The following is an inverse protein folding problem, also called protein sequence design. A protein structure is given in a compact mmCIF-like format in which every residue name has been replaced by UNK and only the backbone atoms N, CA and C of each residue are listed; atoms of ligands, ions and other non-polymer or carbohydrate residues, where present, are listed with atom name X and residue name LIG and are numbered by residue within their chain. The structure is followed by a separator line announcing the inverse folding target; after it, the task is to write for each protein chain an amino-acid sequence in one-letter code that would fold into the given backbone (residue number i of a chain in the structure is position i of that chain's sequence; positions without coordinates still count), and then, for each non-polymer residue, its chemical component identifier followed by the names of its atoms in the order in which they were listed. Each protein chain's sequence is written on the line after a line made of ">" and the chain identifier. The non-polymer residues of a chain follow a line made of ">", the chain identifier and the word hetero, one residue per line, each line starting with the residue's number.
data_IF_878316656177
#
_entry.id   IF_878316656177
#
_cell.length_a   1.000
_cell.length_b   1.000
_cell.length_c   1.000
_cell.angle_alpha   90.00
_cell.angle_beta   90.00
_cell.angle_gamma   90.00
#
_symmetry.space_group_name_H-M   'P 1'
#
loop_
_entity.id
_entity.type
_entity.pdbx_description
1 polymer ?
#
# COMPACT_ATOMS: atom_id res chain seq x y z
N UNK A 1 -24.83 4.94 25.50
CA UNK A 1 -24.04 6.11 24.62
C UNK A 1 -23.54 5.39 24.21
N UNK A 2 -24.17 5.30 22.70
CA UNK A 2 -23.52 4.68 21.26
C UNK A 2 -22.38 5.37 21.06
N UNK A 3 -21.26 4.18 21.34
CA UNK A 3 -20.05 4.65 20.49
C UNK A 3 -20.68 5.14 19.23
N UNK A 4 -20.68 5.86 18.48
CA UNK A 4 -20.61 6.16 16.80
C UNK A 4 -18.84 6.21 16.86
N UNK A 5 -18.22 4.91 15.97
CA UNK A 5 -17.48 4.88 15.05
C UNK A 5 -17.44 6.08 14.38
N UNK A 6 -16.34 6.72 14.54
CA UNK A 6 -15.92 8.04 13.45
C UNK A 6 -16.00 7.41 11.93
N UNK A 7 -17.41 7.15 10.89
CA UNK A 7 -17.08 7.11 9.95
C UNK A 7 -16.60 8.29 9.01
N UNK A 8 -15.13 8.87 9.29
CA UNK A 8 -14.77 10.12 8.96
C UNK A 8 -13.45 9.07 8.15
N UNK A 9 -14.19 8.79 7.14
CA UNK A 9 -13.60 9.22 5.78
C UNK A 9 -11.73 9.24 5.99
N UNK A 10 -11.02 8.26 5.45
CA UNK A 10 -10.25 7.70 5.08
C UNK A 10 -10.00 6.07 5.05
N UNK A 11 -11.20 5.69 4.68
CA UNK A 11 -11.15 4.25 4.63
C UNK A 11 -10.01 3.59 3.67
N UNK A 12 -8.75 3.34 4.10
CA UNK A 12 -7.73 2.33 3.75
C UNK A 12 -7.89 1.06 4.05
N UNK A 13 -8.12 0.47 3.37
CA UNK A 13 -8.65 -1.38 3.82
C UNK A 13 -8.32 -2.32 3.17
N UNK A 14 -8.24 -3.81 3.28
CA UNK A 14 -7.97 -5.22 2.92
C UNK A 14 -8.18 -5.82 2.93
N UNK A 15 -7.82 -6.79 2.36
CA UNK A 15 -7.97 -8.67 2.39
C UNK A 15 -6.56 -8.94 2.31
N UNK A 16 -5.87 -10.24 2.82
CA UNK A 16 -5.22 -11.28 2.56
C UNK A 16 -6.04 -11.96 1.66
N UNK A 17 -6.21 -11.93 0.88
CA UNK A 17 -6.19 -13.21 -0.44
C UNK A 17 -4.58 -14.31 -0.37
N UNK A 18 -4.79 -14.95 0.15
CA UNK A 18 -3.55 -15.77 -0.03
C UNK A 18 -4.23 -16.63 -1.42
N UNK A 19 -4.36 -15.97 -2.49
CA UNK A 19 -4.37 -16.68 -3.68
C UNK A 19 -2.89 -17.38 -4.36
N UNK A 20 -2.62 -18.90 -3.61
CA UNK A 20 -1.74 -19.24 -3.97
C UNK A 20 -2.19 -19.54 -5.83
N UNK A 21 -1.20 -19.05 -6.46
CA UNK A 21 -1.30 -18.49 -7.81
C UNK A 21 -0.91 -17.80 -8.67
N UNK A 22 -0.93 -16.65 -8.23
CA UNK A 22 -0.76 -15.45 -9.24
C UNK A 22 0.11 -14.82 -8.45
N UNK A 23 1.37 -14.98 -8.13
CA UNK A 23 2.39 -14.19 -8.25
C UNK A 23 3.30 -14.41 -9.71
N UNK A 24 3.64 -13.58 -10.49
CA UNK A 24 4.53 -13.74 -12.04
C UNK A 24 5.46 -14.44 -10.97
N UNK A 25 5.58 -15.56 -12.14
CA UNK A 25 6.98 -16.31 -12.10
C UNK A 25 7.80 -15.10 -12.72
N UNK A 26 8.68 -14.33 -11.52
CA UNK A 26 9.64 -13.38 -11.90
C UNK A 26 10.76 -14.30 -12.83
N UNK A 27 10.99 -14.11 -14.37
CA UNK A 27 11.61 -13.90 -15.56
C UNK A 27 13.22 -13.41 -15.31
N UNK A 28 13.63 -14.14 -14.41
CA UNK A 28 15.26 -14.00 -14.53
C UNK A 28 15.72 -12.18 -14.64
N UNK A 29 15.58 -11.88 -13.80
CA UNK A 29 15.88 -10.88 -13.29
C UNK A 29 17.10 -11.04 -12.16
N UNK A 30 18.80 -10.46 -12.19
CA UNK A 30 19.61 -10.70 -11.74
C UNK A 30 19.27 -10.62 -10.15
N UNK A 31 18.44 -11.07 -9.10
CA UNK A 31 18.61 -11.23 -7.88
C UNK A 31 19.78 -11.38 -7.27
N UNK A 32 20.56 -10.32 -6.98
CA UNK A 32 21.61 -10.28 -5.97
C UNK A 32 21.54 -11.24 -4.23
N UNK A 33 21.65 -12.12 -3.95
CA UNK A 33 21.72 -12.68 -2.68
C UNK A 33 21.43 -11.29 -1.28
N UNK A 34 20.17 -10.84 -0.94
CA UNK A 34 20.06 -10.74 0.38
C UNK A 34 21.14 -10.31 1.33
N UNK A 35 21.68 -9.74 1.34
CA UNK A 35 23.16 -9.70 2.43
C UNK A 35 22.14 -8.98 3.95
N UNK A 36 22.23 -9.99 5.11
CA UNK A 36 21.79 -9.57 6.32
C UNK A 36 22.60 -8.58 6.98
N UNK A 37 22.90 -7.83 7.07
CA UNK A 37 23.37 -6.72 8.22
C UNK A 37 22.78 -6.32 9.74
N UNK A 38 23.46 -7.70 10.79
CA UNK A 38 22.60 -7.19 11.47
C UNK A 38 23.95 -6.18 12.53
N UNK A 39 23.20 -5.19 12.30
CA UNK A 39 23.31 -3.63 13.29
C UNK A 39 22.40 -3.69 14.17
N UNK A 40 22.56 -3.38 15.72
CA UNK A 40 21.65 -3.02 16.78
C UNK A 40 20.40 -3.59 16.56
N UNK A 41 19.33 -4.66 17.03
CA UNK A 41 18.22 -4.71 17.30
C UNK A 41 17.15 -5.13 16.30
N UNK A 42 17.80 -4.59 14.79
CA UNK A 42 16.81 -4.04 13.89
C UNK A 42 17.53 -5.00 12.73
N UNK A 43 16.71 -6.04 12.10
CA UNK A 43 16.65 -6.71 10.98
C UNK A 43 16.50 -6.27 10.25
N UNK A 44 17.53 -5.44 9.38
CA UNK A 44 17.80 -4.54 7.98
C UNK A 44 17.83 -5.67 6.87
N UNK A 45 16.66 -6.03 5.88
CA UNK A 45 17.21 -6.45 4.78
C UNK A 45 16.90 -5.72 3.54
N UNK A 46 18.18 -6.07 2.67
CA UNK A 46 18.23 -5.20 1.31
C UNK A 46 17.89 -5.78 0.33
N UNK A 47 17.13 -5.91 -0.89
CA UNK A 47 17.29 -6.27 -1.70
C UNK A 47 17.17 -4.91 -2.73
N UNK A 48 18.53 -5.19 -3.89
CA UNK A 48 18.40 -4.89 -5.21
C UNK A 48 17.72 -4.98 -6.54
N UNK A 49 17.47 -4.18 -6.88
CA UNK A 49 16.71 -4.83 -8.25
C UNK A 49 17.28 -3.01 -9.74
N UNK A 50 18.06 -3.79 -10.89
CA UNK A 50 18.14 -3.22 -11.88
C UNK A 50 17.08 -2.99 -12.77
N UNK A 51 16.52 -1.99 -13.37
CA UNK A 51 15.59 -1.36 -13.82
C UNK A 51 15.92 -1.17 -14.89
N UNK A 52 17.13 -0.85 -15.72
CA UNK A 52 17.67 -0.52 -16.60
C UNK A 52 18.92 0.05 -15.98
N UNK A 53 19.94 0.62 -17.16
CA UNK A 53 21.54 0.68 -16.99
C UNK A 53 21.14 1.82 -16.09
N UNK A 54 20.84 2.88 -16.30
CA UNK A 54 21.06 4.27 -15.18
C UNK A 54 20.16 3.78 -14.06
N UNK A 55 19.21 2.95 -13.95
CA UNK A 55 18.46 2.86 -13.10
C UNK A 55 18.39 1.74 -12.15
N UNK A 56 18.65 1.61 -10.76
CA UNK A 56 18.31 0.72 -9.54
C UNK A 56 17.69 1.19 -8.77
N UNK A 57 16.82 0.25 -8.07
CA UNK A 57 15.77 0.41 -6.69
C UNK A 57 16.38 -0.22 -5.46
N UNK A 58 16.96 -0.05 -4.53
CA UNK A 58 16.94 -0.58 -3.38
C UNK A 58 15.51 -0.93 -2.31
N UNK A 59 14.97 -2.13 -2.32
CA UNK A 59 13.88 -2.10 -1.22
C UNK A 59 15.04 -2.34 0.23
N UNK A 60 14.47 -1.51 1.12
CA UNK A 60 14.84 -1.32 2.76
C UNK A 60 13.99 -1.87 3.57
N UNK A 61 13.82 -2.99 4.19
CA UNK A 61 12.76 -3.51 5.13
C UNK A 61 13.21 -2.83 6.34
N UNK A 62 11.74 -2.52 7.44
CA UNK A 62 11.97 -2.21 8.72
C UNK A 62 11.14 -2.35 9.56
N UNK A 63 11.14 -2.63 11.53
CA UNK A 63 10.07 -2.91 11.58
C UNK A 63 9.95 -1.79 13.09
N UNK A 64 8.62 -1.61 13.24
CA UNK A 64 8.66 -1.16 14.13
C UNK A 64 7.68 -1.05 15.66
N UNK A 65 8.10 -1.18 17.04
CA UNK A 65 6.75 -1.58 17.82
C UNK A 65 6.30 -0.28 18.65
N UNK A 66 4.89 0.32 18.55
CA UNK A 66 4.33 1.51 18.30
C UNK A 66 3.46 1.32 19.80
N UNK A 67 3.79 1.87 20.83
CA UNK A 67 3.07 2.05 22.19
C UNK A 67 1.57 2.23 22.13
N UNK A 68 0.61 1.79 22.27
CA UNK A 68 -0.41 2.16 22.70
C UNK A 68 -0.48 2.70 24.22
N UNK A 69 -1.03 3.67 24.92
CA UNK A 69 -1.17 4.42 25.85
C UNK A 69 -3.02 4.23 26.04
N UNK A 70 -3.41 3.39 26.97
CA UNK A 70 -4.63 4.02 27.32
C UNK A 70 -4.87 5.16 27.59
N UNK A 71 -6.46 5.84 27.70
CA UNK A 71 -6.71 6.49 28.16
C UNK A 71 -7.23 6.63 29.67
N UNK A 72 -6.68 7.48 30.28
CA UNK A 72 -6.76 7.60 31.77
C UNK A 72 -6.36 6.11 32.38
N UNK A 73 -5.22 5.90 32.04
CA UNK A 73 -4.06 4.85 32.88
C UNK A 73 -2.59 5.42 33.13
N UNK A 74 -2.54 4.85 34.28
CA UNK A 74 -1.20 5.22 34.19
C UNK A 74 -0.32 4.09 33.83
N UNK A 75 -0.81 2.90 33.79
CA UNK A 75 -0.16 1.64 33.34
C UNK A 75 -0.01 2.07 32.16
N UNK A 76 1.36 1.87 31.79
CA UNK A 76 1.75 1.22 30.08
C UNK A 76 0.98 -0.16 29.80
N UNK A 77 0.14 -0.10 29.05
CA UNK A 77 -0.81 -1.61 28.23
C UNK A 77 0.62 -1.85 27.42
N UNK A 78 0.61 -3.05 28.02
CA UNK A 78 1.91 -4.11 27.21
C UNK A 78 1.25 -4.05 25.66
N UNK A 79 0.58 -3.02 25.52
CA UNK A 79 -0.43 -3.18 23.83
C UNK A 79 0.67 -2.53 22.82
N UNK A 80 0.60 -2.71 21.91
CA UNK A 80 1.97 -1.80 21.41
C UNK A 80 1.10 -3.13 19.44
N UNK A 81 1.19 -1.96 18.48
CA UNK A 81 1.21 -1.71 17.11
C UNK A 81 2.55 -2.55 16.65
N UNK A 82 2.40 -3.60 15.89
CA UNK A 82 3.72 -3.95 15.24
C UNK A 82 3.34 -3.25 14.07
N UNK A 83 4.55 -2.65 13.33
CA UNK A 83 4.62 -1.96 12.59
C UNK A 83 5.45 -2.54 11.35
N UNK A 84 5.27 -3.60 10.80
CA UNK A 84 6.29 -3.63 9.34
C UNK A 84 5.89 -3.06 8.36
N UNK A 85 7.79 -2.61 7.59
CA UNK A 85 7.12 -1.83 6.43
C UNK A 85 8.91 -1.86 5.45
N UNK A 86 8.21 -1.65 4.81
CA UNK A 86 9.47 -1.76 3.57
C UNK A 86 9.50 -0.40 2.54
N UNK A 87 10.74 0.09 1.81
CA UNK A 87 10.26 1.34 1.17
C UNK A 87 11.22 1.39 0.53
N UNK A 88 11.18 2.29 -1.17
CA UNK A 88 12.43 1.79 -1.95
C UNK A 88 13.62 3.14 -1.70
N UNK A 89 14.27 2.66 -1.70
CA UNK A 89 15.36 3.81 -2.59
C UNK A 89 15.89 3.93 -4.06
N UNK A 90 15.84 4.73 -4.62
CA UNK A 90 15.98 5.22 -6.07
C UNK A 90 17.24 5.48 -6.63
N UNK A 91 17.99 4.97 -7.10
CA UNK A 91 19.64 4.89 -7.65
C UNK A 91 19.00 5.76 -9.20
N UNK A 92 19.86 6.75 -9.74
CA UNK A 92 19.82 7.28 -11.06
C UNK A 92 21.54 7.30 -11.21
N UNK A 93 22.03 6.39 -12.09
CA UNK A 93 23.33 6.70 -12.42
C UNK A 93 24.53 6.75 -11.20
N UNK A 94 23.41 5.68 -10.41
CA UNK A 94 24.59 4.99 -9.33
C UNK A 94 24.46 6.51 -7.92
N UNK A 95 23.61 7.30 -8.29
CA UNK A 95 23.09 8.67 -7.16
C UNK A 95 22.02 8.61 -6.77
N UNK A 96 21.73 8.81 -5.48
CA UNK A 96 20.52 8.23 -4.21
C UNK A 96 19.96 9.69 -4.82
N UNK A 97 18.06 9.18 -5.26
CA UNK A 97 17.35 10.28 -5.46
C UNK A 97 16.73 10.50 -4.13
N UNK A 98 17.30 11.36 -3.40
CA UNK A 98 16.80 11.99 -1.96
C UNK A 98 15.43 11.92 -1.74
N UNK A 99 15.39 12.96 -2.61
CA UNK A 99 14.18 13.33 -3.04
C UNK A 99 12.55 11.99 -2.70
N UNK A 100 12.98 11.32 -3.60
CA UNK A 100 12.11 9.96 -3.35
C UNK A 100 11.98 8.90 -1.76
N UNK A 101 13.59 9.01 -0.89
CA UNK A 101 13.96 8.48 -0.03
C UNK A 101 13.10 9.34 1.34
N UNK A 102 12.93 10.26 0.92
CA UNK A 102 12.27 11.30 2.29
C UNK A 102 10.92 11.16 1.71
N UNK A 103 10.11 11.35 0.98
CA UNK A 103 8.87 10.74 0.29
C UNK A 103 8.56 9.64 0.74
N UNK A 104 9.04 8.66 1.11
CA UNK A 104 8.94 7.50 1.86
C UNK A 104 9.23 7.28 3.42
N UNK A 105 10.18 8.24 4.05
CA UNK A 105 10.15 8.87 4.93
C UNK A 105 9.29 9.38 6.00
N UNK A 106 8.47 9.94 4.83
CA UNK A 106 7.56 10.94 5.68
C UNK A 106 6.72 10.06 5.81
N UNK A 107 6.20 9.69 4.40
CA UNK A 107 4.51 8.47 4.27
C UNK A 107 5.05 7.67 5.74
N UNK A 108 5.99 6.88 5.88
CA UNK A 108 5.93 6.04 6.99
C UNK A 108 5.57 6.80 8.20
N UNK A 109 6.03 7.40 8.38
CA UNK A 109 5.73 8.35 10.00
C UNK A 109 4.31 8.81 10.10
N UNK A 110 3.93 9.36 8.97
CA UNK A 110 2.12 9.86 8.80
C UNK A 110 1.49 8.29 9.01
N UNK A 111 1.82 7.06 8.55
CA UNK A 111 1.16 5.96 8.75
C UNK A 111 1.40 5.41 9.95
N UNK A 112 1.94 5.63 10.75
CA UNK A 112 2.44 5.40 12.07
C UNK A 112 1.86 6.09 13.41
N UNK A 113 1.68 7.72 12.71
CA UNK A 113 0.57 8.11 13.84
C UNK A 113 -0.81 8.28 13.67
N UNK A 114 -0.77 7.53 12.18
CA UNK A 114 -2.44 7.24 11.85
C UNK A 114 -2.77 6.43 12.60
N UNK A 115 -1.81 5.27 12.70
CA UNK A 115 -2.24 4.23 13.57
C UNK A 115 -2.38 4.13 14.82
N UNK A 116 -1.78 5.06 15.67
CA UNK A 116 -1.33 5.59 16.76
C UNK A 116 -2.71 6.13 17.14
N UNK A 117 -3.03 7.08 16.79
CA UNK A 117 -4.60 7.25 16.72
C UNK A 117 -5.83 7.03 16.49
N UNK A 118 -5.54 5.95 15.27
CA UNK A 118 -7.15 5.17 15.47
C UNK A 118 -7.09 4.20 16.31
N UNK A 119 -5.94 3.90 16.63
CA UNK A 119 -6.10 2.51 17.90
C UNK A 119 -5.96 3.18 19.32
N UNK A 120 -6.56 4.24 19.60
CA UNK A 120 -5.77 5.10 20.96
C UNK A 120 -6.99 4.41 21.75
N UNK A 121 -8.39 4.48 21.06
CA UNK A 121 -9.88 4.38 21.90
C UNK A 121 -10.64 2.91 21.63
N UNK A 122 -9.76 2.13 20.57
CA UNK A 122 -10.11 0.69 20.30
C UNK A 122 -10.17 -0.78 21.73
N UNK A 123 -11.10 -0.89 21.93
CA UNK A 123 -11.51 -1.67 23.02
C UNK A 123 -10.57 -3.09 22.29
N UNK A 124 -9.74 -3.77 22.72
CA UNK A 124 -9.00 -5.14 22.16
C UNK A 124 -9.40 -5.90 23.40
N UNK A 125 -9.57 -7.12 23.02
CA UNK A 125 -9.30 -8.36 23.78
C UNK A 125 -8.79 -8.84 24.55
N UNK A 126 -8.78 -8.79 25.92
CA UNK A 126 -7.98 -8.64 27.05
C UNK A 126 -7.29 -10.01 26.56
N UNK A 127 -7.31 -11.04 26.27
CA UNK A 127 -7.31 -12.48 26.58
C UNK A 127 -6.56 -13.07 25.19
N UNK A 128 -6.74 -12.51 24.15
CA UNK A 128 -5.98 -12.45 23.07
C UNK A 128 -5.02 -11.91 22.93
N UNK A 129 -3.85 -12.32 22.89
CA UNK A 129 -2.17 -11.99 22.60
C UNK A 129 -2.11 -11.41 21.27
N UNK A 130 -3.07 -11.02 20.29
CA UNK A 130 -2.76 -10.88 19.15
C UNK A 130 -2.30 -9.26 19.34
N UNK A 131 -1.14 -8.82 18.94
CA UNK A 131 -1.22 -7.46 18.74
C UNK A 131 -1.54 -6.50 17.79
N UNK A 132 -2.19 -5.81 17.51
CA UNK A 132 -2.29 -4.82 16.22
C UNK A 132 -1.27 -5.50 14.66
N UNK A 133 -1.58 -5.96 14.21
CA UNK A 133 -0.33 -5.63 12.71
C UNK A 133 -1.07 -5.09 11.97
N UNK A 134 0.19 -4.25 11.01
CA UNK A 134 0.06 -3.38 10.37
C UNK A 134 1.57 -4.02 9.57
N UNK A 135 1.39 -3.79 8.69
CA UNK A 135 1.93 -3.74 7.07
C UNK A 135 2.21 -2.94 6.19
N UNK A 136 3.27 -2.29 5.66
CA UNK A 136 3.54 -1.53 4.57
C UNK A 136 4.46 -2.04 3.99
N UNK A 137 4.05 -2.45 2.38
CA UNK A 137 5.02 -3.41 2.01
C UNK A 137 4.82 -2.49 0.71
N UNK A 138 6.28 -2.35 0.01
CA UNK A 138 6.67 -1.37 -1.33
C UNK A 138 7.43 -2.36 -2.14
N UNK A 139 7.13 -2.72 -3.57
CA UNK A 139 7.83 -3.36 -4.40
C UNK A 139 8.01 -3.00 -6.17
N UNK A 140 9.31 -2.30 -6.00
CA UNK A 140 9.45 -1.97 -7.89
C UNK A 140 8.97 -3.31 -8.96
N UNK A 141 8.49 -2.69 -9.77
CA UNK A 141 7.49 -2.93 -10.72
C UNK A 141 8.91 -3.12 -12.10
N UNK A 142 9.60 -4.36 -12.41
CA UNK A 142 10.54 -4.14 -13.17
C UNK A 142 10.38 -4.29 -14.86
N UNK A 143 9.29 -4.78 -15.06
CA UNK A 143 8.76 -4.75 -16.79
C UNK A 143 7.76 -3.53 -16.73
N UNK A 144 8.27 -2.27 -16.40
CA UNK A 144 7.41 -1.08 -17.14
C UNK A 144 7.67 -0.57 -17.94
N UNK A 145 6.53 -0.36 -18.97
CA UNK A 145 6.81 0.67 -19.98
C UNK A 145 7.34 2.20 -20.28
N UNK A 146 8.57 2.16 -21.06
CA UNK A 146 9.64 2.76 -21.04
C UNK A 146 10.80 3.50 -19.58
N UNK A 147 11.26 2.83 -19.51
CA UNK A 147 12.82 2.78 -18.75
C UNK A 147 13.50 3.80 -19.53
N UNK A 148 13.16 4.17 -20.91
CA UNK A 148 13.25 5.72 -21.43
C UNK A 148 13.23 6.46 -21.23
N UNK A 149 12.31 6.67 -20.38
CA UNK A 149 11.74 8.10 -19.43
C UNK A 149 12.38 8.33 -18.49
N UNK A 150 12.70 7.18 -17.96
CA UNK A 150 13.25 7.42 -16.45
C UNK A 150 12.00 6.99 -15.59
N UNK A 151 11.25 6.40 -15.52
CA UNK A 151 9.68 6.35 -14.78
C UNK A 151 10.20 5.40 -13.88
N UNK A 152 9.51 5.43 -12.80
CA UNK A 152 10.12 4.09 -11.50
C UNK A 152 8.29 3.83 -11.16
N UNK A 153 7.54 3.13 -11.91
CA UNK A 153 6.32 2.65 -10.84
C UNK A 153 6.70 1.94 -9.20
N UNK A 154 6.43 1.96 -8.14
CA UNK A 154 6.55 1.37 -7.11
C UNK A 154 4.91 0.78 -6.66
N UNK A 155 4.48 -0.50 -6.30
CA UNK A 155 3.57 -1.06 -6.14
C UNK A 155 3.72 -0.99 -4.62
N UNK A 156 2.86 -0.36 -3.85
CA UNK A 156 2.23 -0.34 -2.46
C UNK A 156 1.07 -0.74 -1.68
N UNK A 157 1.74 -1.78 -0.60
CA UNK A 157 0.22 -2.87 -0.06
C UNK A 157 0.44 -2.24 1.25
N UNK A 158 -0.34 -1.07 1.84
CA UNK A 158 -0.69 -0.86 3.24
C UNK A 158 -1.65 -2.32 3.97
N UNK A 159 -1.58 -3.01 4.86
CA UNK A 159 -2.42 -3.86 5.78
C UNK A 159 -2.11 -3.73 7.57
N UNK A 160 -3.69 -3.82 7.28
CA UNK A 160 -4.09 -4.15 8.75
C UNK A 160 -5.15 -5.36 9.55
N UNK A 161 -4.61 -5.76 10.39
CA UNK A 161 -5.09 -6.91 10.87
C UNK A 161 -5.01 -6.80 12.71
N UNK A 162 -6.18 -7.06 13.53
CA UNK A 162 -6.68 -6.81 14.83
C UNK A 162 -7.81 -7.28 15.01
N UNK A 163 -7.94 -7.92 15.85
CA UNK A 163 -9.66 -8.31 16.63
C UNK A 163 -9.75 -7.62 17.87
N UNK A 164 -11.13 -7.36 17.77
CA UNK A 164 -11.95 -6.36 18.87
C UNK A 164 -13.49 -6.77 19.19
N UNK A 165 -13.81 -6.29 20.70
CA UNK A 165 -15.30 -6.38 20.33
C UNK A 165 -16.14 -5.36 19.91
N UNK A 166 -17.30 -5.92 19.30
CA UNK A 166 -18.32 -4.59 18.85
C UNK A 166 -18.86 -4.24 19.72
N UNK A 167 -20.02 -3.24 19.06
CA UNK A 167 -21.27 -2.76 20.00
C UNK A 167 -22.22 -3.94 21.26
N UNK A 168 -22.11 -5.28 20.26
CA UNK A 168 -23.13 -6.17 21.16
C UNK A 168 -22.15 -7.39 21.68
N UNK A 169 -20.60 -6.94 22.01
CA UNK A 169 -19.69 -7.58 22.93
C UNK A 169 -19.56 -8.81 22.07
N UNK A 170 -19.14 -8.89 20.57
CA UNK A 170 -18.77 -9.73 19.93
C UNK A 170 -17.75 -9.65 19.33
N UNK A 171 -16.93 -11.20 19.30
CA UNK A 171 -15.69 -10.84 18.65
C UNK A 171 -15.52 -10.41 17.12
N UNK A 172 -14.79 -9.19 17.18
CA UNK A 172 -14.76 -9.16 15.48
C UNK A 172 -13.61 -8.67 15.20
N UNK A 173 -12.68 -9.80 13.94
CA UNK A 173 -11.99 -9.86 13.38
C UNK A 173 -11.76 -8.75 12.21
N UNK A 174 -11.02 -8.04 12.32
CA UNK A 174 -11.07 -6.92 11.47
C UNK A 174 -9.42 -6.92 10.51
N UNK A 175 -9.50 -7.15 9.08
CA UNK A 175 -8.64 -6.72 8.32
C UNK A 175 -8.69 -6.24 7.12
N UNK A 176 -8.00 -5.48 7.10
CA UNK A 176 -8.05 -4.07 6.05
C UNK A 176 -6.81 -4.18 5.46
N UNK A 177 -7.03 -4.00 3.68
CA UNK A 177 -6.00 -3.94 2.68
C UNK A 177 -6.43 -2.80 1.26
N UNK A 178 -5.07 -2.28 1.05
CA UNK A 178 -5.20 -1.12 0.07
C UNK A 178 -4.05 -1.05 -1.24
N UNK A 179 -4.04 -0.67 -1.86
CA UNK A 179 -3.12 -0.77 -3.07
C UNK A 179 -2.97 0.73 -3.42
N UNK A 180 -1.85 1.21 -3.81
CA UNK A 180 -1.21 2.24 -4.15
C UNK A 180 -0.25 2.45 -5.10
N UNK A 181 0.28 3.38 -5.95
CA UNK A 181 1.20 3.89 -6.16
C UNK A 181 2.10 4.86 -6.01
N UNK A 182 3.58 4.31 -5.86
CA UNK A 182 4.75 5.52 -5.96
C UNK A 182 5.25 5.21 -7.65
N UNK A 183 4.67 6.34 -8.41
CA UNK A 183 5.07 6.87 -9.90
C UNK A 183 6.17 7.82 -9.53
N UNK A 184 7.56 7.45 -10.22
CA UNK A 184 8.16 8.42 -10.02
C UNK A 184 9.47 9.29 -11.24
N UNK A 185 9.73 10.68 -11.72
CA UNK A 185 11.08 10.21 -12.67
C UNK A 185 12.05 9.98 -11.93
N UNK A 186 12.73 8.89 -12.09
CA UNK A 186 14.02 8.84 -11.52
C UNK A 186 14.99 9.62 -11.52
N UNK A 187 15.32 10.66 -12.90
CA UNK A 187 15.92 11.33 -12.88
C UNK A 187 15.55 12.41 -12.13
N UNK A 188 14.61 12.97 -11.54
CA UNK A 188 14.13 14.43 -11.11
C UNK A 188 13.73 13.92 -9.80
N UNK A 189 13.38 12.74 -9.41
CA UNK A 189 12.62 12.27 -8.20
C UNK A 189 11.66 13.16 -8.07
N UNK A 190 10.88 13.84 -8.94
CA UNK A 190 9.23 13.92 -9.38
C UNK A 190 8.77 13.06 -9.28
N UNK A 191 7.35 12.99 -8.04
CA UNK A 191 6.09 12.43 -8.31
C UNK A 191 5.39 13.07 -9.36
N UNK A 192 4.71 11.57 -10.14
CA UNK A 192 4.04 12.10 -11.11
C UNK A 192 2.56 11.87 -10.97
N UNK A 193 1.65 12.64 -10.91
CA UNK A 193 0.12 12.07 -11.14
C UNK A 193 -0.24 11.34 -12.26
N UNK A 194 -1.55 10.67 -11.81
CA UNK A 194 -2.50 10.20 -12.76
C UNK A 194 -1.96 10.86 -14.45
N UNK A 195 -2.45 11.79 -14.55
CA UNK A 195 -2.80 12.99 -15.50
C UNK A 195 -1.63 13.44 -16.03
N UNK A 196 -0.63 13.12 -15.46
CA UNK A 196 1.07 13.59 -16.20
C UNK A 196 1.68 12.33 -17.04
N UNK A 197 1.17 11.50 -16.89
CA UNK A 197 1.35 9.92 -18.00
C UNK A 197 0.11 10.33 -19.30
N UNK A 198 -0.67 11.49 -19.50
CA UNK A 198 -0.94 11.43 -20.65
C UNK A 198 -0.43 12.81 -21.35
N UNK A 199 -0.90 12.73 -22.93
CA UNK A 199 -0.51 13.79 -23.48
C UNK A 199 -1.27 15.03 -23.07
N UNK A 200 -0.80 16.54 -23.09
CA UNK A 200 -1.55 17.47 -22.84
C UNK A 200 -2.42 17.48 -21.66
N UNK A 201 -1.78 16.09 -20.54
CA UNK A 201 -2.64 15.91 -19.12
C UNK A 201 -3.98 15.69 -19.79
N UNK A 202 -4.67 14.85 -20.95
CA UNK A 202 -5.81 14.69 -21.11
C UNK A 202 -6.21 13.07 -20.68
N UNK A 203 -7.23 12.99 -19.74
CA UNK A 203 -7.57 11.91 -19.35
C UNK A 203 -8.41 10.90 -20.10
N UNK A 204 -9.17 11.81 -21.13
CA UNK A 204 -10.49 11.45 -21.99
C UNK A 204 -10.40 9.76 -22.49
N UNK A 205 -9.48 9.44 -22.50
CA UNK A 205 -9.09 8.08 -23.63
C UNK A 205 -9.64 6.83 -22.38
N UNK A 206 -8.75 7.55 -21.09
CA UNK A 206 -8.91 6.43 -19.89
C UNK A 206 -10.15 6.64 -19.50
N UNK A 207 -10.93 7.92 -19.11
CA UNK A 207 -12.57 7.42 -19.13
C UNK A 207 -12.90 6.93 -19.79
N UNK A 208 -12.91 7.22 -20.78
CA UNK A 208 -13.35 6.56 -21.76
C UNK A 208 -13.95 4.36 -21.54
N UNK A 209 -12.32 4.24 -21.93
CA UNK A 209 -11.97 2.70 -21.20
C UNK A 209 -12.40 2.33 -19.65
N UNK A 210 -12.21 3.08 -18.72
CA UNK A 210 -13.38 2.92 -17.72
C UNK A 210 -14.25 2.58 -17.50
N UNK A 211 -15.05 4.10 -17.91
CA UNK A 211 -16.80 3.86 -18.24
C UNK A 211 -17.42 2.20 -18.61
N UNK A 212 -16.66 2.01 -20.05
CA UNK A 212 -16.64 0.55 -20.46
C UNK A 212 -16.58 -0.36 -19.86
N UNK A 213 -15.75 -0.44 -18.71
CA UNK A 213 -16.28 -1.76 -17.67
C UNK A 213 -16.93 -1.27 -16.55
N UNK A 214 -17.96 -0.06 -16.98
CA UNK A 214 -18.48 0.19 -15.76
C UNK A 214 -18.38 0.60 -14.52
N UNK A 215 -17.56 1.34 -14.54
CA UNK A 215 -17.02 2.22 -13.47
C UNK A 215 -17.34 3.72 -13.62
N UNK A 216 -16.99 4.03 -13.05
CA UNK A 216 -17.34 5.81 -12.45
C UNK A 216 -16.70 7.24 -12.76
N UNK A 217 -16.59 7.93 -13.21
CA UNK A 217 -15.46 9.04 -12.99
C UNK A 217 -15.40 9.57 -11.89
N UNK A 218 -16.06 9.18 -11.08
CA UNK A 218 -15.76 9.63 -9.54
C UNK A 218 -15.03 8.52 -8.74
N UNK A 219 -14.96 7.30 -9.08
CA UNK A 219 -14.38 6.99 -8.27
C UNK A 219 -12.63 6.63 -9.59
N UNK A 220 -12.84 7.43 -10.20
CA UNK A 220 -11.24 7.10 -11.81
C UNK A 220 -10.81 8.81 -10.88
N UNK A 221 -11.63 9.55 -10.37
CA UNK A 221 -10.98 10.69 -9.75
C UNK A 221 -10.53 10.20 -8.26
N UNK A 222 -11.06 9.58 -6.77
CA UNK A 222 -10.60 9.15 -6.44
C UNK A 222 -9.41 8.45 -5.84
N UNK A 223 -9.17 7.46 -7.34
CA UNK A 223 -8.26 6.77 -7.79
C UNK A 223 -6.75 7.93 -7.99
N UNK A 224 -7.22 8.64 -8.74
CA UNK A 224 -6.21 9.91 -9.05
C UNK A 224 -5.68 10.74 -8.02
N UNK A 225 -6.74 10.82 -6.94
CA UNK A 225 -6.38 11.89 -5.85
C UNK A 225 -5.72 10.89 -5.06
N UNK A 226 -5.81 9.61 -4.72
CA UNK A 226 -5.21 9.17 -3.65
C UNK A 226 -4.13 7.94 -4.04
N UNK A 227 -3.55 8.61 -5.40
CA UNK A 227 -2.74 7.84 -5.54
C UNK A 227 -2.54 5.86 -6.06
N UNK A 228 -4.24 5.44 -6.07
CA UNK A 228 -4.43 4.33 -6.01
C UNK A 228 -4.49 3.78 -7.38
N UNK A 229 -3.13 3.65 -8.07
CA UNK A 229 -3.19 3.18 -9.31
C UNK A 229 -1.52 2.64 -9.17
N UNK A 230 -1.34 2.26 -10.41
CA UNK A 230 0.57 1.94 -10.38
C UNK A 230 0.68 1.45 -12.19
N UNK A 231 1.79 1.29 -12.66
CA UNK A 231 1.88 0.73 -13.83
C UNK A 231 2.20 -0.66 -13.70
N UNK A 232 1.37 -1.55 -14.26
CA UNK A 232 1.93 -3.22 -14.34
C UNK A 232 2.60 -3.35 -15.78
N UNK A 233 2.85 -5.02 -15.60
CA UNK A 233 3.51 -5.32 -17.25
C UNK A 233 1.68 -5.07 -18.18
N UNK A 234 1.09 -5.21 -17.56
CA UNK A 234 -0.52 -5.76 -18.55
C UNK A 234 -0.40 -4.46 -18.91
N UNK A 235 -0.40 -3.77 -18.18
CA UNK A 235 -1.46 -2.24 -18.22
C UNK A 235 -1.37 -1.29 -17.50
N UNK A 236 -1.80 -0.33 -17.13
CA UNK A 236 -2.21 0.94 -16.05
C UNK A 236 -3.45 -0.06 -15.11
N UNK A 237 -2.96 0.26 -13.82
CA UNK A 237 -3.62 -1.00 -12.81
C UNK A 237 -4.55 0.57 -12.04
N UNK A 238 -5.68 0.50 -11.46
CA UNK A 238 -6.50 1.27 -10.91
C UNK A 238 -6.99 0.71 -9.41
N UNK A 239 -7.23 1.32 -8.44
CA UNK A 239 -7.28 0.62 -7.20
C UNK A 239 -8.71 0.92 -6.66
N UNK A 240 -9.65 0.05 -6.93
CA UNK A 240 -10.70 0.73 -6.11
C UNK A 240 -10.32 0.31 -4.28
N UNK A 241 -10.26 1.01 -3.27
CA UNK A 241 -9.91 0.71 -1.82
C UNK A 241 -10.92 1.05 -1.56
N UNK A 242 -11.29 0.48 -0.11
CA UNK A 242 -12.58 0.21 0.63
C UNK A 242 -13.74 -0.39 -0.04
N UNK A 243 -13.47 -1.50 -1.16
CA UNK A 243 -14.41 -2.80 -0.98
C UNK A 243 -15.22 -3.49 0.45
N UNK A 244 -16.14 -3.12 1.07
CA UNK A 244 -16.29 -3.85 2.22
C UNK A 244 -17.22 -5.45 2.04
N UNK A 245 -16.45 -5.86 2.43
CA UNK A 245 -17.49 -7.64 2.44
C UNK A 245 -17.05 -8.09 4.19
N UNK A 246 -18.49 -8.47 4.61
CA UNK A 246 -18.20 -9.12 5.96
C UNK A 246 -18.99 -10.10 5.89
N UNK A 247 -18.62 -11.00 6.97
CA UNK A 247 -19.25 -12.39 6.91
C UNK A 247 -19.32 -12.88 8.41
N UNK A 248 -20.32 -13.59 8.89
CA UNK A 248 -20.49 -14.17 9.89
C UNK A 248 -20.25 -15.75 9.57
N UNK A 249 -19.38 -16.17 11.36
CA UNK A 249 -19.58 -17.75 11.37
C UNK A 249 -20.59 -18.47 11.63
N UNK A 250 -21.29 -19.69 11.49
CA UNK A 250 -22.46 -19.98 11.70
C UNK A 250 -22.76 -20.26 12.84
N UNK A 251 -22.11 -19.98 13.90
CA UNK A 251 -22.50 -19.79 15.37
C UNK A 251 -22.67 -18.20 15.71
N UNK A 252 -22.83 -17.36 14.89
CA UNK A 252 -23.23 -15.61 15.27
C UNK A 252 -21.63 -14.82 16.10
N UNK A 253 -20.97 -15.95 16.73
CA UNK A 253 -19.87 -15.29 17.59
C UNK A 253 -18.78 -14.74 17.37
N UNK A 254 -18.27 -15.28 15.79
CA UNK A 254 -17.39 -14.76 14.80
C UNK A 254 -17.72 -13.51 13.68
N UNK A 255 -17.42 -12.25 14.20
CA UNK A 255 -17.38 -11.28 13.35
C UNK A 255 -16.16 -11.11 12.14
N UNK A 256 -16.31 -11.19 10.92
CA UNK A 256 -15.16 -10.91 10.24
C UNK A 256 -15.88 -9.16 9.31
N UNK A 257 -14.68 -8.47 9.49
CA UNK A 257 -14.80 -7.14 8.76
C UNK A 257 -13.99 -7.22 7.77
N UNK A 258 -14.52 -7.38 6.79
CA UNK A 258 -13.08 -7.19 5.86
C UNK A 258 -13.38 -5.85 4.75
N UNK A 259 -12.49 -5.16 4.26
CA UNK A 259 -12.29 -4.40 3.63
C UNK A 259 -11.27 -4.13 2.48
N UNK A 260 -11.52 -4.16 1.20
CA UNK A 260 -10.36 -4.89 0.15
C UNK A 260 -10.50 -3.67 -0.98
N UNK A 261 -9.17 -4.27 -1.52
CA UNK A 261 -8.92 -3.87 -3.03
C UNK A 261 -9.22 -3.94 -4.22
N UNK A 262 -9.95 -3.85 -4.83
CA UNK A 262 -10.25 -4.41 -6.41
C UNK A 262 -9.46 -3.83 -7.06
N UNK A 263 -8.57 -4.27 -7.86
CA UNK A 263 -7.79 -3.63 -9.18
C UNK A 263 -8.17 -3.86 -10.61
N UNK A 264 -8.67 -3.47 -11.38
CA UNK A 264 -9.22 -3.13 -12.67
C UNK A 264 -7.49 -2.80 -13.65
N UNK A 265 -7.21 -3.41 -14.32
CA UNK A 265 -6.23 -3.34 -15.28
C UNK A 265 -6.98 -2.73 -16.78
N UNK A 266 -6.42 -1.67 -17.48
CA UNK A 266 -6.74 -1.10 -18.65
C UNK A 266 -5.21 -1.54 -19.21
N UNK A 267 -5.28 -2.24 -20.76
CA UNK A 267 -4.53 -2.39 -21.25
C UNK A 267 -3.74 -0.72 -22.01
N UNK A 268 -2.29 -1.24 -22.35
CA UNK A 268 -1.84 0.10 -22.70
C UNK A 268 -1.82 0.34 -24.30
N UNK A 269 -2.53 -0.26 -25.25
CA UNK A 269 -3.02 -0.47 -26.32
C UNK A 269 -3.82 -0.14 -26.48
N UNK A 270 -5.03 0.00 -25.52
CA UNK A 270 -6.52 0.66 -25.65
C UNK A 270 -6.34 1.91 -25.09
N UNK A 271 -4.85 2.62 -24.23
CA UNK A 271 -5.38 3.92 -23.79
C UNK A 271 -4.47 4.94 -24.84
N UNK A 272 -5.29 5.62 -25.33
CA UNK A 272 -5.05 7.01 -25.85
C UNK A 272 -4.51 8.18 -25.94
N UNK A 273 -3.25 8.65 -26.36
CA UNK A 273 -2.97 10.11 -25.05
C UNK A 273 -1.98 9.23 -24.05
N UNK A 274 -1.37 8.08 -24.34
CA UNK A 274 -0.40 7.60 -22.98
C UNK A 274 0.78 8.34 -23.83
N UNK A 275 1.49 9.02 -22.97
CA UNK A 275 2.66 9.40 -23.35
C UNK A 275 3.86 8.24 -23.91
N UNK A 276 4.11 7.79 -25.04
CA UNK A 276 5.01 6.95 -25.79
C UNK A 276 6.55 7.22 -25.47
N UNK A 277 7.43 6.71 -24.84
CA UNK A 277 8.87 7.64 -24.71
C UNK A 277 9.44 7.30 -25.85
#
# INVERSE_FOLDING_TARGET
>A
TAILFPLAAAAVMFLVVTAAGLIPQQTNSRVEPMTNVLTDDTIRSVSKTQLSDDITVQICTDCSYLPLKASGSDSVSDRQIQFSYTYPKIYYQGTEVESVTRYYEDRIEQLKTQAQTQFKNVAFVKDLDIPVKISYHCSALNDVIAPENNLVSIYENYSESYTAYDKDGAYVTVMTNAVYGGNFNAKTGKKLSLNELFEENDLSGLEKEWSGIGQTEQELQTIADTDAWYLSQDGLALCINGCENDYENNAGKLRYHNVSCKTNVVAYDTLSGLKKG
#
